data_IF_213605241187
#
_entry.id   IF_213605241187
#
_cell.length_a   1.000
_cell.length_b   1.000
_cell.length_c   1.000
_cell.angle_alpha   90.00
_cell.angle_beta   90.00
_cell.angle_gamma   90.00
#
_symmetry.space_group_name_H-M   'P 1'
#
loop_
_entity.id
_entity.type
_entity.pdbx_description
1 polymer ?
#
# COMPACT_ATOMS: atom_id res chain seq x y z
N UNK A 1 11.60 10.53 14.00
CA UNK A 1 12.50 10.63 12.80
C UNK A 1 14.06 10.58 13.43
N UNK A 2 14.39 11.75 14.44
CA UNK A 2 15.36 11.43 15.07
C UNK A 2 15.80 10.35 15.90
N UNK A 3 14.86 9.64 16.68
CA UNK A 3 14.65 8.16 17.52
C UNK A 3 15.25 7.04 16.57
N UNK A 4 14.72 7.04 14.97
CA UNK A 4 15.14 6.22 14.10
C UNK A 4 16.06 6.19 13.36
N UNK A 5 16.60 7.49 13.07
CA UNK A 5 17.77 7.81 12.98
C UNK A 5 19.20 7.60 13.91
N UNK A 6 18.79 7.68 14.96
CA UNK A 6 19.93 7.36 16.30
C UNK A 6 19.88 6.21 15.92
N UNK A 7 19.15 4.78 15.69
CA UNK A 7 19.49 3.91 16.02
C UNK A 7 19.63 3.03 14.37
N UNK A 8 20.44 3.39 13.99
CA UNK A 8 20.89 3.42 12.31
C UNK A 8 19.79 3.38 11.45
N UNK A 9 18.78 4.16 11.05
CA UNK A 9 17.53 3.82 10.54
C UNK A 9 16.54 2.90 10.23
N UNK A 10 16.17 2.63 9.22
CA UNK A 10 15.31 1.71 8.67
C UNK A 10 16.01 0.57 7.25
N UNK A 11 15.11 -0.40 7.73
CA UNK A 11 15.79 -1.27 6.10
C UNK A 11 15.01 -0.24 5.09
N UNK A 12 16.36 -0.23 3.64
CA UNK A 12 16.22 0.42 2.51
C UNK A 12 16.02 -1.09 1.59
N UNK A 13 15.95 -2.05 1.75
CA UNK A 13 15.52 -3.00 0.95
C UNK A 13 14.18 -3.54 1.19
N UNK A 14 13.36 -2.90 1.40
CA UNK A 14 11.80 -2.90 1.15
C UNK A 14 11.34 -1.80 0.40
N UNK A 15 10.19 -2.61 -0.36
CA UNK A 15 9.18 -1.65 -1.28
C UNK A 15 8.31 -0.58 -1.05
N UNK A 16 8.22 -0.93 0.26
CA UNK A 16 7.21 0.30 1.29
C UNK A 16 7.86 0.58 2.07
N UNK A 17 9.04 1.59 2.12
CA UNK A 17 9.96 1.84 2.71
C UNK A 17 9.19 3.12 3.78
N UNK A 18 7.83 3.55 3.50
CA UNK A 18 7.28 4.54 4.81
C UNK A 18 6.46 3.63 5.56
N UNK A 19 5.87 2.33 5.13
CA UNK A 19 5.77 1.84 6.36
C UNK A 19 6.63 0.96 7.10
N UNK A 20 7.96 0.98 6.68
CA UNK A 20 8.36 -0.05 7.30
C UNK A 20 9.28 1.71 8.10
N UNK A 21 9.31 2.45 8.13
CA UNK A 21 9.70 4.08 8.88
C UNK A 21 9.05 3.76 9.72
N UNK A 22 7.50 4.13 9.94
CA UNK A 22 6.67 3.93 10.97
C UNK A 22 6.80 3.01 11.58
N UNK A 23 6.77 1.67 11.14
CA UNK A 23 6.91 0.39 12.06
C UNK A 23 8.19 0.23 13.04
N UNK A 24 9.23 0.34 12.43
CA UNK A 24 10.69 1.20 12.86
C UNK A 24 9.94 2.09 14.28
N UNK A 25 9.92 3.23 13.90
CA UNK A 25 9.77 4.18 14.96
C UNK A 25 8.51 3.30 15.75
N UNK A 26 7.09 3.32 15.21
CA UNK A 26 6.69 2.64 16.56
C UNK A 26 6.89 1.17 17.59
N UNK A 27 8.03 0.44 16.60
CA UNK A 27 8.72 -0.83 17.45
C UNK A 27 9.40 0.11 18.92
N UNK A 28 9.95 1.01 18.20
CA UNK A 28 11.28 1.75 19.05
C UNK A 28 10.17 2.37 20.49
N UNK A 29 9.26 2.40 20.37
CA UNK A 29 8.44 3.43 20.98
C UNK A 29 8.51 4.91 20.98
N UNK A 30 8.33 5.26 19.80
CA UNK A 30 7.88 6.64 19.17
C UNK A 30 6.56 6.63 18.80
N UNK A 31 6.04 7.94 18.77
CA UNK A 31 4.75 8.08 18.66
C UNK A 31 4.54 8.16 16.79
N UNK A 32 3.63 7.79 16.30
CA UNK A 32 3.44 8.26 15.01
C UNK A 32 2.13 8.75 14.34
N UNK A 33 2.35 10.11 14.23
CA UNK A 33 0.88 11.00 14.18
C UNK A 33 0.71 11.24 12.70
N UNK A 34 -0.69 10.89 12.55
CA UNK A 34 -0.64 10.92 10.77
C UNK A 34 -1.41 12.41 10.54
N UNK A 35 -1.31 13.31 9.74
CA UNK A 35 -1.32 14.91 9.52
C UNK A 35 -2.62 14.67 7.99
N UNK A 36 -3.71 14.13 8.55
CA UNK A 36 -4.93 13.40 7.70
C UNK A 36 -5.05 14.76 7.12
N UNK A 37 -5.07 15.72 6.94
CA UNK A 37 -5.16 17.54 6.77
C UNK A 37 -4.08 17.85 5.73
N UNK A 38 -3.08 17.19 5.52
CA UNK A 38 -1.98 17.23 4.68
C UNK A 38 -2.10 16.83 3.19
N UNK A 39 -2.22 17.21 2.43
CA UNK A 39 -2.54 17.06 0.78
C UNK A 39 -0.77 17.40 0.34
N UNK A 40 -0.39 16.52 -0.34
CA UNK A 40 0.54 16.92 -1.08
C UNK A 40 0.02 16.56 -3.04
N UNK A 41 0.01 17.80 -4.02
CA UNK A 41 0.30 17.77 -5.04
C UNK A 41 1.06 16.91 -5.56
N UNK A 42 0.95 15.84 -6.58
CA UNK A 42 1.53 15.09 -8.01
C UNK A 42 1.42 15.29 -8.56
N UNK A 43 2.52 15.85 -10.09
CA UNK A 43 2.42 15.51 -11.16
C UNK A 43 1.68 14.21 -11.70
N UNK A 44 0.49 14.18 -12.51
CA UNK A 44 0.40 12.52 -13.32
C UNK A 44 2.00 11.80 -13.63
N UNK A 45 1.89 10.73 -13.81
CA UNK A 45 2.60 9.72 -14.15
C UNK A 45 2.37 9.37 -15.78
N UNK A 46 3.20 9.63 -16.54
CA UNK A 46 2.98 8.72 -17.44
C UNK A 46 2.38 6.98 -17.42
N UNK A 47 1.12 7.34 -18.50
CA UNK A 47 0.24 5.67 -18.79
C UNK A 47 1.20 4.44 -18.03
N UNK A 48 2.80 4.41 -18.28
CA UNK A 48 3.74 2.99 -18.25
C UNK A 48 3.97 3.47 -17.01
N UNK A 49 4.66 4.50 -16.44
CA UNK A 49 5.18 4.45 -15.19
C UNK A 49 4.11 4.38 -13.93
N UNK A 50 2.69 4.90 -14.40
CA UNK A 50 1.36 4.59 -13.59
C UNK A 50 0.73 2.90 -13.96
N UNK A 51 0.59 2.50 -14.50
CA UNK A 51 0.62 0.31 -14.59
C UNK A 51 1.70 0.03 -14.02
N UNK A 52 3.24 0.36 -14.01
CA UNK A 52 4.13 -0.17 -12.87
C UNK A 52 4.22 -0.47 -11.25
N UNK A 53 3.65 1.10 -11.27
CA UNK A 53 3.40 1.86 -10.22
C UNK A 53 1.95 0.77 -9.35
N UNK A 54 1.26 0.47 -10.07
CA UNK A 54 -0.14 0.05 -10.03
C UNK A 54 0.21 -1.65 -9.02
N UNK A 55 1.02 -2.23 -10.09
CA UNK A 55 1.45 -3.55 -9.33
C UNK A 55 2.06 -3.42 -8.29
N UNK A 56 3.19 -2.53 -7.97
CA UNK A 56 4.20 -1.98 -7.10
C UNK A 56 3.28 -2.31 -5.95
N UNK A 57 2.04 -0.76 -5.91
CA UNK A 57 1.53 -0.72 -4.85
C UNK A 57 0.47 -1.93 -4.73
N UNK A 58 -0.17 -2.97 -4.81
CA UNK A 58 -0.59 -4.22 -5.33
C UNK A 58 0.39 -5.46 -4.21
N UNK A 59 1.66 -4.81 -4.59
CA UNK A 59 2.58 -5.64 -3.62
C UNK A 59 2.85 -5.29 -2.08
N UNK A 60 3.04 -4.04 -1.87
CA UNK A 60 2.96 -3.39 -0.55
C UNK A 60 2.01 -4.06 0.18
N UNK A 61 0.44 -4.51 -1.00
CA UNK A 61 -0.48 -5.06 0.41
C UNK A 61 -0.01 -6.59 0.95
N UNK A 62 1.17 -6.97 0.46
CA UNK A 62 1.87 -8.24 1.20
C UNK A 62 2.43 -7.98 2.80
N UNK A 63 2.47 -6.21 3.27
CA UNK A 63 3.37 -6.37 4.03
C UNK A 63 1.73 -6.20 5.23
N UNK A 64 0.70 -5.96 4.86
CA UNK A 64 -0.47 -6.24 5.49
C UNK A 64 -1.32 -7.57 5.19
N UNK A 65 -1.34 -8.23 5.86
CA UNK A 65 -1.98 -9.83 5.73
C UNK A 65 -3.53 -9.84 5.21
N UNK A 66 -3.96 -8.73 6.34
CA UNK A 66 -5.74 -8.85 6.38
C UNK A 66 -5.93 -8.08 4.77
N UNK A 67 -5.39 -6.98 4.61
CA UNK A 67 -5.29 -6.49 3.02
C UNK A 67 -5.75 -7.35 1.99
N UNK A 68 -3.93 -7.53 2.33
CA UNK A 68 -4.05 -8.81 0.96
C UNK A 68 -5.13 -9.68 0.64
N UNK A 69 -5.36 -10.22 1.86
CA UNK A 69 -6.69 -11.05 1.84
C UNK A 69 -7.84 -10.57 1.26
N UNK A 70 -8.52 -9.66 1.60
CA UNK A 70 -9.36 -8.39 0.91
C UNK A 70 -9.13 -8.53 -0.58
N UNK A 71 -8.02 -8.18 -1.38
CA UNK A 71 -7.80 -7.76 -2.18
C UNK A 71 -7.68 -9.00 -2.85
N UNK A 72 -7.05 -9.85 -2.87
CA UNK A 72 -6.85 -11.37 -3.64
C UNK A 72 -8.84 -11.88 -3.75
N UNK A 73 -9.71 -11.28 -2.51
CA UNK A 73 -11.06 -12.05 -2.85
C UNK A 73 -12.18 -11.29 -3.71
N UNK A 74 -11.17 -10.32 -3.88
CA UNK A 74 -12.09 -9.08 -4.93
C UNK A 74 -12.40 -9.40 -6.31
N UNK A 75 -11.20 -10.56 -7.27
CA UNK A 75 -11.22 -10.94 -8.26
C UNK A 75 -12.27 -12.07 -8.21
N UNK A 76 -12.46 -13.13 -7.17
CA UNK A 76 -12.93 -14.51 -7.18
C UNK A 76 -14.97 -13.78 -7.08
N UNK A 77 -14.53 -12.87 -5.76
CA UNK A 77 -16.03 -12.23 -6.04
C UNK A 77 -17.00 -11.63 -7.21
N UNK A 78 -16.18 -11.03 -7.85
CA UNK A 78 -16.39 -9.79 -9.01
C UNK A 78 -17.07 -11.18 -9.97
N UNK A 79 -16.15 -12.57 -10.21
CA UNK A 79 -16.48 -13.25 -11.29
C UNK A 79 -17.48 -14.02 -10.81
N UNK A 80 -18.05 -14.49 -9.77
CA UNK A 80 -18.86 -14.74 -9.16
C UNK A 80 -20.03 -14.18 -8.96
N UNK A 81 -20.18 -12.90 -8.90
CA UNK A 81 -21.57 -12.06 -9.42
C UNK A 81 -21.73 -11.76 -10.88
N UNK A 82 -20.85 -12.34 -11.89
CA UNK A 82 -21.09 -12.49 -13.16
C UNK A 82 -22.36 -13.28 -13.32
N UNK A 83 -22.70 -14.04 -12.87
CA UNK A 83 -24.37 -15.30 -12.41
C UNK A 83 -25.14 -14.32 -12.18
N UNK A 84 -25.05 -12.69 -11.59
CA UNK A 84 -26.43 -12.38 -11.20
C UNK A 84 -25.69 -10.83 -11.50
N UNK A 85 -25.88 -10.17 -12.93
CA UNK A 85 -25.21 -9.07 -13.23
C UNK A 85 -25.50 -7.79 -12.37
N UNK A 86 -26.84 -7.85 -12.17
CA UNK A 86 -27.40 -6.40 -11.08
C UNK A 86 -26.85 -6.44 -10.02
N UNK A 87 -26.05 -7.15 -9.58
CA UNK A 87 -24.85 -6.87 -8.02
C UNK A 87 -24.07 -6.10 -8.14
N UNK A 88 -23.61 -5.72 -9.86
CA UNK A 88 -22.17 -4.97 -10.26
C UNK A 88 -22.92 -3.92 -10.26
N UNK A 89 -24.10 -3.17 -10.01
CA UNK A 89 -24.22 -2.01 -9.74
C UNK A 89 -24.66 -2.03 -8.16
N UNK A 90 -24.73 -2.81 -7.45
CA UNK A 90 -24.51 -2.81 -5.66
C UNK A 90 -22.91 -2.39 -5.72
N UNK A 91 -22.17 -3.26 -5.99
CA UNK A 91 -20.82 -3.36 -5.94
C UNK A 91 -20.19 -1.64 -5.84
N UNK A 92 -20.66 -1.57 -7.42
CA UNK A 92 -20.12 -0.12 -8.18
C UNK A 92 -20.65 1.17 -7.20
N UNK A 93 -21.94 0.80 -6.56
CA UNK A 93 -22.36 1.78 -5.58
C UNK A 93 -22.17 1.86 -4.07
N UNK A 94 -21.53 0.66 -3.85
CA UNK A 94 -20.64 0.73 -2.75
C UNK A 94 -19.53 1.17 -2.65
N UNK A 95 -18.74 1.35 -3.70
CA UNK A 95 -17.28 1.46 -4.15
C UNK A 95 -17.18 3.04 -4.02
N UNK A 96 -18.45 4.04 -4.71
CA UNK A 96 -18.19 5.38 -4.85
C UNK A 96 -18.78 5.98 -3.54
N UNK A 97 -19.94 5.23 -2.56
CA UNK A 97 -20.25 5.79 -1.91
C UNK A 97 -18.86 5.39 -0.87
N UNK A 98 -18.12 4.86 -0.37
CA UNK A 98 -16.70 4.42 0.29
C UNK A 98 -15.98 5.56 -0.11
N UNK A 99 -16.06 5.51 -1.34
CA UNK A 99 -14.50 6.91 -1.98
C UNK A 99 -15.45 8.01 -1.73
N UNK A 100 -16.47 8.23 -1.92
CA UNK A 100 -17.19 9.91 -1.47
C UNK A 100 -17.00 10.15 -0.04
N UNK A 101 -17.32 9.07 1.12
CA UNK A 101 -17.07 9.26 2.58
C UNK A 101 -15.67 9.89 2.38
N UNK A 102 -14.91 8.74 1.90
CA UNK A 102 -13.37 9.31 2.01
C UNK A 102 -12.99 10.95 1.54
N UNK A 103 -13.49 10.91 1.06
CA UNK A 103 -13.43 12.43 0.50
C UNK A 103 -13.91 13.20 1.47
N UNK A 104 -14.83 12.98 2.17
CA UNK A 104 -15.47 14.49 3.10
C UNK A 104 -14.75 14.15 4.42
N UNK A 105 -13.63 13.40 4.22
CA UNK A 105 -12.77 13.31 5.58
C UNK A 105 -11.85 14.55 5.19
N UNK A 106 -11.53 15.13 6.53
CA UNK A 106 -10.75 15.72 7.08
C UNK A 106 -10.08 16.79 5.56
N UNK A 107 -10.98 17.53 5.30
CA UNK A 107 -10.65 18.56 4.40
C UNK A 107 -10.58 18.47 2.75
N UNK A 108 -10.98 16.87 2.37
CA UNK A 108 -10.50 16.35 0.95
C UNK A 108 -11.98 16.94 0.10
N UNK A 109 -12.39 17.09 0.54
CA UNK A 109 -13.81 18.56 -0.43
C UNK A 109 -13.28 19.30 -1.08
N UNK A 110 -12.38 19.92 -0.03
CA UNK A 110 -11.51 21.61 -0.91
C UNK A 110 -10.55 20.92 -1.94
N UNK A 111 -9.83 19.77 -1.99
CA UNK A 111 -8.89 19.30 -2.69
C UNK A 111 -9.58 18.27 -3.72
N UNK A 112 -10.37 17.31 -3.90
CA UNK A 112 -10.76 16.51 -4.40
C UNK A 112 -12.10 16.90 -5.26
N UNK A 113 -12.08 16.94 -6.76
CA UNK A 113 -13.49 16.92 -7.32
C UNK A 113 -14.11 16.41 -6.72
N UNK A 114 -15.95 16.73 -6.97
CA UNK A 114 -17.10 15.13 -6.63
C UNK A 114 -16.86 14.41 -7.32
N UNK A 115 -16.45 14.27 -8.74
CA UNK A 115 -16.72 13.28 -9.99
C UNK A 115 -14.80 12.25 -9.58
N UNK A 116 -14.80 12.52 -8.62
CA UNK A 116 -13.09 11.62 -8.43
C UNK A 116 -13.82 9.95 -7.50
N UNK A 117 -14.68 10.44 -7.41
CA UNK A 117 -15.21 8.76 -6.44
C UNK A 117 -16.45 8.18 -7.14
N UNK A 118 -16.90 8.50 -8.56
CA UNK A 118 -17.03 8.06 -9.87
C UNK A 118 -16.06 6.75 -9.92
N UNK A 119 -14.78 6.92 -10.15
CA UNK A 119 -13.79 6.93 -10.57
C UNK A 119 -13.49 5.16 -9.70
N UNK A 120 -14.11 5.16 -8.26
CA UNK A 120 -13.48 3.85 -7.06
C UNK A 120 -13.99 2.37 -7.97
N UNK A 121 -15.51 2.38 -8.75
CA UNK A 121 -15.41 0.97 -9.05
C UNK A 121 -13.88 0.36 -10.13
N UNK A 122 -13.52 1.25 -11.25
CA UNK A 122 -12.86 0.77 -12.46
C UNK A 122 -11.42 0.25 -10.95
N UNK A 123 -11.20 1.96 -10.07
CA UNK A 123 -10.18 1.49 -9.21
C UNK A 123 -9.92 0.09 -8.51
N UNK A 124 -10.84 -0.76 -8.04
CA UNK A 124 -11.70 -1.36 -7.34
C UNK A 124 -11.27 -2.73 -8.43
N UNK A 125 -12.03 -2.80 -9.43
CA UNK A 125 -11.57 -3.54 -10.54
C UNK A 125 -10.00 -4.24 -10.84
N UNK A 126 -9.24 -2.94 -11.11
CA UNK A 126 -7.94 -2.94 -11.73
C UNK A 126 -7.07 -3.70 -10.37
N UNK A 127 -7.87 -2.97 -8.87
CA UNK A 127 -6.83 -3.54 -7.95
C UNK A 127 -7.20 -5.39 -7.46
N UNK A 128 -8.27 -6.02 -8.01
CA UNK A 128 -8.85 -7.38 -8.09
C UNK A 128 -7.81 -7.93 -8.83
N UNK A 129 -7.30 -7.07 -10.52
CA UNK A 129 -6.30 -8.05 -10.87
C UNK A 129 -5.41 -7.82 -10.72
N UNK A 130 -4.71 -6.23 -10.43
CA UNK A 130 -3.09 -6.25 -10.03
C UNK A 130 -2.81 -7.07 -8.73
N UNK A 131 -3.50 -7.27 -7.57
CA UNK A 131 -3.21 -8.17 -6.26
C UNK A 131 -2.87 -9.43 -7.00
N UNK A 132 -3.30 -10.13 -7.77
CA UNK A 132 -2.98 -11.30 -8.08
C UNK A 132 -1.96 -11.33 -9.38
N UNK A 133 -1.55 -10.41 -9.83
CA UNK A 133 -0.01 -10.19 -10.76
C UNK A 133 0.78 -9.82 -9.82
N UNK A 134 0.79 -9.21 -8.34
CA UNK A 134 1.85 -9.21 -7.69
C UNK A 134 1.58 -10.41 -6.44
N UNK A 135 0.71 -10.94 -6.61
CA UNK A 135 1.22 -12.17 -5.83
C UNK A 135 2.01 -13.35 -6.49
N UNK A 136 1.62 -13.14 -7.84
CA UNK A 136 2.46 -14.27 -8.77
C UNK A 136 3.96 -13.27 -9.20
N UNK A 137 4.43 -12.16 -9.02
CA UNK A 137 5.80 -11.43 -8.98
C UNK A 137 6.38 -11.84 -7.24
N UNK A 138 5.20 -12.18 -6.24
CA UNK A 138 6.47 -12.92 -5.23
C UNK A 138 6.29 -14.20 -5.70
N UNK A 139 5.74 -15.31 -6.15
CA UNK A 139 6.17 -16.28 -6.33
C UNK A 139 7.64 -16.74 -7.35
N UNK A 140 7.25 -15.55 -8.09
CA UNK A 140 8.65 -15.68 -9.54
C UNK A 140 10.04 -14.70 -8.33
N UNK A 141 10.01 -14.61 -7.18
CA UNK A 141 11.08 -13.63 -6.48
C UNK A 141 11.31 -12.87 -6.62
N UNK A 142 10.30 -11.64 -6.57
CA UNK A 142 10.04 -10.59 -6.06
C UNK A 142 9.33 -9.50 -7.47
N UNK A 143 9.14 -8.22 -6.85
CA UNK A 143 8.51 -7.32 -7.98
C UNK A 143 10.12 -6.52 -8.43
N UNK A 144 10.02 -6.47 -10.11
CA UNK A 144 10.97 -5.75 -10.87
C UNK A 144 10.91 -4.48 -9.93
N UNK A 145 12.15 -3.52 -9.38
CA UNK A 145 12.45 -2.11 -9.20
C UNK A 145 13.86 -1.83 -9.53
N UNK A 146 14.09 -0.89 -9.73
CA UNK A 146 15.46 -0.30 -9.92
C UNK A 146 16.49 -1.21 -10.99
N UNK A 147 16.35 -2.23 -12.03
CA UNK A 147 17.42 -2.93 -12.24
C UNK A 147 17.12 -4.38 -11.41
N UNK A 148 16.86 -4.54 -10.46
CA UNK A 148 16.93 -5.65 -9.58
C UNK A 148 15.20 -6.19 -8.95
N UNK A 149 15.49 -6.83 -8.14
CA UNK A 149 14.49 -7.21 -7.46
C UNK A 149 13.90 -7.13 -6.10
N UNK A 150 13.50 -6.70 -5.40
CA UNK A 150 12.39 -6.11 -4.25
C UNK A 150 11.53 -7.52 -3.88
N UNK A 151 12.10 -8.30 -2.73
CA UNK A 151 11.15 -9.73 -2.19
C UNK A 151 10.18 -8.84 -1.41
N UNK A 152 10.94 -8.44 -0.02
CA UNK A 152 10.24 -7.87 0.92
C UNK A 152 9.16 -6.59 0.78
N UNK A 153 8.09 -6.54 0.99
CA UNK A 153 7.22 -5.44 1.16
C UNK A 153 7.82 -4.49 2.16
N UNK A 154 7.63 -4.89 3.50
CA UNK A 154 8.08 -3.98 4.21
C UNK A 154 8.30 -5.30 5.74
N UNK A 155 8.91 -5.35 6.41
CA UNK A 155 9.36 -5.99 8.28
C UNK A 155 8.13 -5.86 8.85
N UNK A 156 7.53 -7.10 9.67
CA UNK A 156 6.55 -7.22 10.56
C UNK A 156 6.79 -6.42 11.56
N UNK A 157 5.62 -5.82 12.08
CA UNK A 157 6.07 -5.17 14.00
C UNK A 157 6.74 -6.43 14.81
N UNK A 158 6.58 -7.70 14.60
CA UNK A 158 7.22 -8.43 15.49
C UNK A 158 8.41 -8.82 15.16
N UNK A 159 8.63 -8.95 13.90
CA UNK A 159 10.72 -9.16 13.47
C UNK A 159 11.38 -7.69 14.11
N UNK A 160 10.59 -6.33 13.61
CA UNK A 160 11.36 -5.08 14.19
C UNK A 160 11.69 -5.16 15.86
N UNK A 161 10.47 -5.71 16.44
CA UNK A 161 10.29 -5.93 17.95
C UNK A 161 11.37 -6.49 18.71
N UNK A 162 11.34 -7.83 17.94
CA UNK A 162 12.93 -8.70 18.47
C UNK A 162 14.18 -8.35 17.57
N UNK A 163 14.49 -7.89 16.77
CA UNK A 163 15.52 -7.34 16.17
C UNK A 163 16.06 -6.13 17.14
N UNK A 164 15.03 -5.40 17.73
CA UNK A 164 15.59 -4.53 19.22
C UNK A 164 15.70 -5.06 20.10
N UNK A 165 15.32 -5.93 20.79
CA UNK A 165 15.61 -7.27 21.71
C UNK A 165 16.87 -7.63 21.71
N UNK A 166 17.56 -7.79 20.81
CA UNK A 166 18.84 -8.65 20.66
C UNK A 166 19.42 -8.03 20.62
N UNK A 167 19.73 -6.54 20.79
CA UNK A 167 20.34 -5.69 20.51
C UNK A 167 21.56 -5.29 19.44
N UNK A 168 20.77 -5.72 18.14
CA UNK A 168 21.77 -6.07 16.97
C UNK A 168 21.27 -4.48 16.55
N UNK A 169 22.68 -3.30 15.81
CA UNK A 169 22.10 -2.47 15.58
C UNK A 169 22.00 -2.61 14.00
N UNK A 170 21.09 -2.28 13.61
CA UNK A 170 20.68 -1.97 12.13
C UNK A 170 21.81 -2.34 11.56
N UNK A 171 21.96 -3.11 10.83
CA UNK A 171 23.33 -2.97 9.93
C UNK A 171 23.72 -2.02 9.30
N UNK A 172 25.14 -1.44 9.53
CA UNK A 172 25.90 -0.15 8.83
C UNK A 172 25.74 -0.97 7.21
N UNK A 173 24.63 -0.24 6.54
CA UNK A 173 24.16 -0.48 4.97
C UNK A 173 24.19 0.66 4.70
N UNK A 174 25.22 1.88 4.01
CA UNK A 174 25.23 3.32 3.59
C UNK A 174 23.80 3.41 3.19
N UNK A 175 23.33 4.10 3.57
CA UNK A 175 22.12 5.35 3.08
C UNK A 175 22.47 5.80 1.20
N UNK A 176 21.94 5.23 0.06
CA UNK A 176 21.86 5.69 -0.73
C UNK A 176 20.93 6.94 -1.09
#
# INVERSE_FOLDING_TARGET
VRRALAAGGYRGDVLFENLELLRTVAARGGTVERAKDLFVERRPPSARHFRSQRVRQAYDSQAQPWRLAAELALLPALLLQARAPGGYLVWAAAAVMVAERGRRVAGGRQVFAPTVALWAPAWVAERAITAWVALAWRAAGGVPYAGGRLRHAASSMRALRRAEHRGTPGADRPIC
#
